data_IF_352734829941
#
_entry.id   IF_352734829941
#
_cell.length_a   1.000
_cell.length_b   1.000
_cell.length_c   1.000
_cell.angle_alpha   90.00
_cell.angle_beta   90.00
_cell.angle_gamma   90.00
#
_symmetry.space_group_name_H-M   'P 1'
#
loop_
_entity.id
_entity.type
_entity.pdbx_description
1 polymer ?
#
# COMPACT_ATOMS: atom_id res chain seq x y z
N UNK A 1 13.48 0.04 38.48
CA UNK A 1 13.59 0.81 37.06
C UNK A 1 12.59 -0.04 36.04
N UNK A 2 11.84 0.73 35.18
CA UNK A 2 11.29 0.47 34.16
C UNK A 2 11.61 0.24 33.06
N UNK A 3 11.56 -1.17 32.72
CA UNK A 3 12.44 -1.59 31.81
C UNK A 3 12.18 -1.42 30.38
N UNK A 4 13.16 -0.66 29.35
CA UNK A 4 12.76 0.02 28.43
C UNK A 4 12.63 -1.35 26.83
N UNK A 5 11.49 -1.35 26.29
CA UNK A 5 11.50 -2.52 25.42
C UNK A 5 11.60 -2.08 24.24
N UNK A 6 11.82 -2.88 23.20
CA UNK A 6 11.60 -2.10 21.83
C UNK A 6 10.29 -2.63 21.10
N UNK A 7 10.14 -1.51 20.57
CA UNK A 7 8.99 -1.60 19.36
C UNK A 7 9.08 -1.67 18.24
N UNK A 8 8.85 -3.01 17.75
CA UNK A 8 8.86 -3.41 15.92
C UNK A 8 6.97 -3.06 15.48
N UNK A 9 7.61 -2.14 14.47
CA UNK A 9 6.57 -1.51 13.39
C UNK A 9 5.85 -2.49 12.57
N UNK A 10 6.24 -3.30 12.26
CA UNK A 10 5.43 -4.08 11.92
C UNK A 10 4.72 -4.97 12.53
N UNK A 11 5.11 -5.63 14.05
CA UNK A 11 4.22 -6.15 14.68
C UNK A 11 3.25 -5.68 15.50
N UNK A 12 3.46 -4.47 15.98
CA UNK A 12 2.77 -2.73 16.17
C UNK A 12 1.48 -3.35 14.77
N UNK A 13 1.81 -2.90 13.80
CA UNK A 13 0.94 -2.99 12.52
C UNK A 13 0.10 -4.38 12.42
N UNK A 14 0.52 -4.85 13.03
CA UNK A 14 -0.59 -6.33 13.32
C UNK A 14 -1.57 -6.41 13.78
N UNK A 15 -1.41 -5.46 14.91
CA UNK A 15 -2.90 -5.31 16.11
C UNK A 15 -3.54 -4.02 15.26
N UNK A 16 -5.00 -4.42 15.76
CA UNK A 16 -5.71 -3.20 15.02
C UNK A 16 -6.18 -2.17 16.00
N UNK A 17 -5.41 -0.73 15.29
CA UNK A 17 -5.67 0.07 16.11
C UNK A 17 -7.07 0.41 17.24
N UNK A 18 -6.66 1.00 18.37
CA UNK A 18 -8.10 1.11 19.33
C UNK A 18 -8.51 2.30 19.03
N UNK A 19 -10.04 2.67 18.91
CA UNK A 19 -10.34 3.82 18.98
C UNK A 19 -10.00 4.84 19.89
N UNK A 20 -10.09 6.03 20.00
CA UNK A 20 -9.88 6.87 20.90
C UNK A 20 -10.71 6.45 22.39
N UNK A 21 -11.86 6.17 22.26
CA UNK A 21 -12.65 5.78 23.31
C UNK A 21 -12.08 3.93 24.00
N UNK A 22 -11.74 3.24 23.53
CA UNK A 22 -11.41 2.36 23.90
C UNK A 22 -10.10 2.39 24.28
N UNK A 23 -9.10 2.85 23.48
CA UNK A 23 -7.58 3.80 24.30
C UNK A 23 -7.63 4.43 25.31
N UNK A 24 -8.91 5.16 25.61
CA UNK A 24 -8.92 5.93 27.18
C UNK A 24 -9.40 5.36 27.95
N UNK A 25 -10.47 3.83 27.70
CA UNK A 25 -11.10 3.25 28.72
C UNK A 25 -9.88 2.41 29.13
N UNK A 26 -9.00 2.13 28.22
CA UNK A 26 -7.98 0.95 29.06
C UNK A 26 -7.44 1.68 29.52
N UNK A 27 -6.95 2.75 29.47
CA UNK A 27 -5.90 3.94 30.28
C UNK A 27 -6.26 4.08 31.49
N UNK A 28 -8.13 4.24 31.56
CA UNK A 28 -8.42 4.45 32.90
C UNK A 28 -8.47 3.22 33.71
N UNK A 29 -8.27 1.98 33.20
CA UNK A 29 -8.51 0.63 33.80
C UNK A 29 -6.90 0.44 34.24
N UNK A 30 -6.24 0.40 33.71
CA UNK A 30 -4.59 0.36 33.97
C UNK A 30 -4.62 1.50 35.20
N UNK A 31 -5.08 2.71 35.05
CA UNK A 31 -4.41 3.96 36.11
C UNK A 31 -5.25 3.47 36.99
N UNK A 32 -6.63 3.18 37.24
CA UNK A 32 -7.36 2.38 38.55
C UNK A 32 -6.62 1.74 39.59
N UNK A 33 -5.82 0.64 38.70
CA UNK A 33 -5.48 -0.73 39.55
C UNK A 33 -3.92 -0.19 39.45
N UNK A 34 -3.11 0.62 39.12
CA UNK A 34 -2.02 1.18 39.20
C UNK A 34 -0.50 0.20 38.83
N UNK A 35 -1.32 -1.12 38.02
CA UNK A 35 -1.11 -2.18 37.69
C UNK A 35 -1.11 -2.59 36.16
N UNK A 36 -0.36 -2.58 34.99
CA UNK A 36 -0.89 -3.53 33.92
C UNK A 36 -0.98 -4.85 34.39
N UNK A 37 -2.39 -5.42 34.65
CA UNK A 37 -2.43 -6.93 34.85
C UNK A 37 -1.84 -7.81 33.95
N UNK A 38 -2.57 -7.82 32.86
CA UNK A 38 -2.19 -8.91 32.00
C UNK A 38 -0.28 -8.35 31.12
N UNK A 39 0.51 -9.36 31.07
CA UNK A 39 1.85 -9.23 30.86
C UNK A 39 2.04 -8.58 29.54
N UNK A 40 2.94 -7.99 29.79
CA UNK A 40 2.85 -7.37 27.68
C UNK A 40 4.23 -8.69 27.13
N UNK A 41 3.65 -9.01 26.11
CA UNK A 41 4.46 -10.44 25.36
C UNK A 41 5.75 -9.81 24.79
N UNK A 42 6.84 -10.42 24.65
CA UNK A 42 7.94 -9.98 24.58
C UNK A 42 8.54 -11.42 23.90
N UNK A 43 9.60 -10.51 23.08
CA UNK A 43 10.34 -11.88 21.80
C UNK A 43 11.75 -11.06 21.85
N UNK A 44 12.94 -11.23 22.18
CA UNK A 44 14.33 -11.16 22.41
C UNK A 44 14.24 -9.45 22.65
N UNK A 45 13.46 -9.00 23.59
CA UNK A 45 13.37 -7.50 24.18
C UNK A 45 12.23 -6.24 23.68
N UNK A 46 11.78 -6.85 22.10
CA UNK A 46 11.28 -6.49 21.59
C UNK A 46 9.47 -6.93 22.11
N UNK A 47 8.43 -6.18 21.89
CA UNK A 47 7.29 -6.50 22.12
C UNK A 47 6.49 -6.95 21.09
N UNK A 48 5.48 -8.22 21.21
CA UNK A 48 5.19 -8.96 20.77
C UNK A 48 3.64 -8.65 20.54
N UNK A 49 3.05 -8.36 21.85
CA UNK A 49 1.79 -8.29 21.82
C UNK A 49 1.55 -7.21 23.28
N UNK A 50 0.94 -6.11 23.66
CA UNK A 50 0.67 -5.64 24.65
C UNK A 50 0.97 -4.08 24.40
N UNK A 51 1.24 -3.49 22.95
CA UNK A 51 1.59 -2.66 22.15
C UNK A 51 1.06 -1.49 23.32
N UNK A 52 -0.16 -0.98 23.40
CA UNK A 52 -0.93 -0.42 23.74
C UNK A 52 -0.92 -0.23 25.63
N UNK A 53 -0.70 -1.21 26.08
CA UNK A 53 -0.36 -1.22 27.51
C UNK A 53 0.83 -0.97 28.28
N UNK A 54 1.71 -1.33 27.22
CA UNK A 54 3.07 -0.37 27.29
C UNK A 54 3.33 1.22 26.92
N UNK A 55 2.92 1.65 25.78
CA UNK A 55 2.50 2.97 25.64
C UNK A 55 2.05 3.50 27.10
N UNK A 56 0.41 3.09 27.41
CA UNK A 56 0.07 3.92 28.80
C UNK A 56 0.96 3.76 29.97
N UNK A 57 1.61 2.32 30.20
CA UNK A 57 2.69 2.33 31.17
C UNK A 57 3.91 3.48 31.40
N UNK A 58 4.38 3.73 30.24
CA UNK A 58 5.34 4.13 30.24
C UNK A 58 5.01 5.91 30.13
N UNK A 59 3.59 5.93 30.01
CA UNK A 59 3.47 7.52 29.55
C UNK A 59 2.78 7.79 31.45
N UNK A 60 2.58 6.76 31.98
CA UNK A 60 2.18 6.97 33.26
C UNK A 60 3.12 6.98 34.81
N UNK A 61 3.94 7.96 34.88
CA UNK A 61 4.72 7.25 36.36
C UNK A 61 4.24 6.62 37.39
N UNK A 62 4.37 5.43 38.02
CA UNK A 62 3.97 4.67 38.88
C UNK A 62 3.30 3.74 38.50
N UNK A 63 3.02 3.36 37.56
CA UNK A 63 2.11 2.44 36.55
C UNK A 63 3.37 1.31 36.43
N UNK A 64 2.96 0.16 37.13
CA UNK A 64 3.76 -1.21 36.73
C UNK A 64 3.60 -2.20 35.95
N UNK A 65 4.26 -2.91 35.32
CA UNK A 65 3.71 -4.06 34.08
C UNK A 65 4.81 -5.20 34.42
N UNK A 66 4.71 -6.21 34.21
CA UNK A 66 4.93 -7.45 33.93
C UNK A 66 5.74 -8.06 32.32
N UNK A 67 6.65 -9.01 32.29
CA UNK A 67 7.19 -9.06 30.54
C UNK A 67 6.62 -10.71 31.04
N UNK A 68 6.29 -11.78 29.85
CA UNK A 68 6.16 -12.98 29.44
C UNK A 68 7.00 -13.00 28.32
N UNK A 69 8.72 -13.46 28.52
CA UNK A 69 9.18 -13.79 27.34
C UNK A 69 8.50 -14.82 26.30
N UNK A 70 8.49 -14.95 25.19
CA UNK A 70 7.90 -15.89 24.22
C UNK A 70 8.81 -16.19 23.04
N UNK A 71 9.59 -17.50 23.40
CA UNK A 71 10.64 -17.77 22.15
C UNK A 71 9.76 -18.45 20.61
N UNK A 72 10.70 -17.89 19.79
CA UNK A 72 10.05 -17.81 18.38
C UNK A 72 11.60 -17.83 17.57
N UNK A 73 11.16 -18.97 16.90
CA UNK A 73 12.37 -19.40 15.29
C UNK A 73 12.64 -18.45 14.74
N UNK A 74 11.72 -17.57 14.25
CA UNK A 74 12.07 -16.69 13.43
C UNK A 74 10.73 -15.46 13.58
N UNK A 75 11.26 -14.25 13.02
CA UNK A 75 10.30 -13.46 12.51
C UNK A 75 8.95 -13.72 11.86
N UNK A 76 8.77 -14.40 11.23
CA UNK A 76 7.76 -15.04 10.34
C UNK A 76 6.74 -15.54 11.58
N UNK A 77 7.63 -16.56 12.41
CA UNK A 77 7.17 -17.20 13.46
C UNK A 77 6.02 -16.17 14.33
N UNK A 78 6.52 -15.50 14.99
CA UNK A 78 6.19 -14.02 15.47
C UNK A 78 5.22 -13.55 15.17
N UNK A 79 4.99 -12.98 13.59
CA UNK A 79 4.28 -12.36 12.93
C UNK A 79 2.95 -13.43 13.02
N UNK A 80 2.83 -14.71 12.89
CA UNK A 80 2.00 -15.72 12.42
C UNK A 80 1.10 -15.61 13.94
N UNK A 81 1.99 -15.80 14.91
CA UNK A 81 1.59 -16.08 16.33
C UNK A 81 0.75 -14.73 16.65
N UNK A 82 1.15 -13.51 15.96
CA UNK A 82 0.79 -12.78 16.71
C UNK A 82 -1.27 -12.27 16.12
N UNK A 83 -1.14 -12.52 14.55
CA UNK A 83 -1.86 -12.85 13.62
C UNK A 83 -2.75 -13.61 15.12
N UNK A 84 -2.91 -15.25 14.79
CA UNK A 84 -3.56 -16.08 15.52
C UNK A 84 -4.44 -15.73 17.21
N UNK A 85 -3.13 -14.66 17.55
CA UNK A 85 -3.73 -14.08 18.92
C UNK A 85 -4.72 -13.02 18.77
N UNK A 86 -4.58 -12.14 17.78
CA UNK A 86 -5.49 -11.23 17.69
C UNK A 86 -6.44 -11.51 17.15
N UNK A 87 -6.85 -12.75 16.19
CA UNK A 87 -7.77 -13.80 15.62
C UNK A 87 -8.82 -14.51 16.83
N UNK A 88 -8.04 -14.43 17.84
CA UNK A 88 -8.82 -14.81 18.81
C UNK A 88 -9.89 -14.10 19.65
N UNK A 89 -9.85 -12.47 19.40
CA UNK A 89 -10.51 -11.43 20.10
C UNK A 89 -12.15 -11.83 19.20
N UNK A 90 -12.74 -12.00 19.77
CA UNK A 90 -14.27 -11.31 19.81
C UNK A 90 -15.27 -10.46 18.65
N UNK A 91 -14.40 -9.00 19.50
CA UNK A 91 -14.63 -7.89 18.19
C UNK A 91 -14.44 -7.14 16.84
N UNK A 92 -13.67 -8.26 16.46
CA UNK A 92 -12.95 -8.16 14.90
C UNK A 92 -14.15 -8.37 14.16
N UNK A 93 -14.28 -6.66 13.00
CA UNK A 93 -14.71 -6.82 12.06
C UNK A 93 -14.46 -8.16 10.84
N UNK A 94 -15.56 -8.29 10.32
CA UNK A 94 -15.03 -9.53 9.04
C UNK A 94 -13.66 -8.70 8.39
N UNK A 95 -13.96 -7.57 7.94
CA UNK A 95 -12.29 -7.20 7.17
C UNK A 95 -11.28 -7.32 7.98
N UNK A 96 -11.35 -7.06 9.46
CA UNK A 96 -10.29 -7.17 10.31
C UNK A 96 -9.88 -8.85 10.58
N UNK A 97 -10.70 -9.77 10.50
CA UNK A 97 -10.51 -10.92 10.34
C UNK A 97 -10.09 -11.81 9.34
N UNK A 98 -10.82 -10.93 8.02
CA UNK A 98 -10.02 -11.52 6.70
C UNK A 98 -8.37 -10.77 6.67
N UNK A 99 -8.27 -9.79 6.97
CA UNK A 99 -7.06 -8.98 7.02
C UNK A 99 -5.84 -10.32 7.31
N UNK A 100 -5.98 -10.13 8.85
CA UNK A 100 -5.31 -10.73 9.69
C UNK A 100 -5.33 -12.48 9.33
N UNK A 101 -6.56 -13.28 8.61
CA UNK A 101 -6.00 -14.40 7.96
C UNK A 101 -5.07 -14.25 6.60
N UNK A 102 -5.13 -13.09 5.95
CA UNK A 102 -3.96 -13.03 5.05
C UNK A 102 -2.88 -12.91 5.44
N UNK A 103 -2.74 -12.20 6.44
CA UNK A 103 -1.09 -12.24 7.03
C UNK A 103 -0.57 -12.71 7.57
N UNK A 104 -1.36 -13.89 8.40
CA UNK A 104 -1.12 -14.83 8.79
C UNK A 104 -0.83 -15.91 7.83
N UNK A 105 -1.08 -16.14 6.66
CA UNK A 105 -0.88 -17.29 5.93
C UNK A 105 0.37 -16.88 5.49
N UNK A 106 0.68 -15.42 4.67
CA UNK A 106 1.58 -14.70 4.18
C UNK A 106 2.93 -15.14 5.03
N UNK A 107 2.82 -14.93 6.43
CA UNK A 107 4.20 -14.71 7.22
C UNK A 107 4.48 -16.55 7.44
N UNK A 108 3.15 -17.83 7.68
CA UNK A 108 3.75 -19.06 7.58
C UNK A 108 4.09 -19.32 5.91
N UNK A 109 3.75 -19.02 5.02
CA UNK A 109 4.56 -19.02 3.82
C UNK A 109 6.06 -18.66 3.71
N UNK A 110 6.32 -17.61 4.27
CA UNK A 110 8.02 -17.42 4.39
C UNK A 110 8.73 -17.96 5.50
N UNK A 111 7.79 -18.87 6.65
CA UNK A 111 8.59 -19.72 7.41
C UNK A 111 9.24 -20.57 6.75
N UNK A 112 8.59 -21.20 5.31
CA UNK A 112 8.69 -22.56 4.98
C UNK A 112 9.32 -22.36 3.56
N UNK A 113 10.09 -21.29 2.87
CA UNK A 113 11.04 -20.44 2.39
C UNK A 113 10.26 -19.82 1.12
N UNK A 114 10.50 -18.20 1.58
CA UNK A 114 9.43 -17.50 0.47
C UNK A 114 10.32 -17.79 -0.98
N UNK A 115 9.46 -17.56 -2.38
CA UNK A 115 9.27 -17.30 -3.64
C UNK A 115 10.51 -18.87 -4.16
N UNK A 116 9.72 -19.92 -4.09
CA UNK A 116 9.44 -20.89 -4.86
C UNK A 116 9.55 -20.68 -6.48
N UNK A 117 9.07 -19.52 -7.11
CA UNK A 117 9.00 -19.36 -8.44
C UNK A 117 10.28 -18.44 -9.43
N UNK A 118 11.52 -18.85 -8.57
CA UNK A 118 12.56 -18.71 -9.87
C UNK A 118 12.89 -20.01 -10.65
N UNK A 119 12.80 -19.15 -11.96
CA UNK A 119 13.13 -20.78 -12.89
C UNK A 119 14.45 -21.83 -12.97
N UNK A 120 15.06 -21.43 -11.86
CA UNK A 120 16.37 -22.27 -11.06
C UNK A 120 16.08 -22.86 -10.26
N UNK A 121 15.08 -22.65 -9.28
CA UNK A 121 14.35 -24.20 -8.83
C UNK A 121 13.41 -25.15 -9.41
N UNK A 122 13.79 -25.75 -10.62
CA UNK A 122 13.38 -27.24 -10.64
C UNK A 122 13.40 -28.29 -10.36
N UNK A 123 12.84 -28.47 -9.31
CA UNK A 123 13.05 -29.32 -8.59
C UNK A 123 12.55 -30.33 -9.42
N UNK A 124 13.16 -31.59 -9.94
CA UNK A 124 12.50 -32.56 -11.12
C UNK A 124 12.25 -33.23 -9.64
N UNK A 125 10.44 -33.47 -9.54
CA UNK A 125 9.93 -35.15 -9.23
C UNK A 125 9.03 -35.62 -10.01
N UNK A 126 8.71 -36.19 -10.65
CA UNK A 126 7.62 -36.72 -11.71
C UNK A 126 6.48 -37.49 -10.40
N UNK A 127 5.18 -36.81 -10.43
CA UNK A 127 3.99 -36.71 -9.83
C UNK A 127 3.36 -36.19 -9.04
N UNK A 128 4.56 -35.28 -8.22
CA UNK A 128 3.34 -34.29 -7.34
C UNK A 128 4.35 -33.27 -6.82
N UNK A 129 3.51 -31.94 -7.26
CA UNK A 129 4.40 -30.80 -7.56
C UNK A 129 4.51 -30.14 -5.66
N UNK A 130 5.90 -29.81 -5.48
CA UNK A 130 6.06 -29.08 -3.98
C UNK A 130 5.30 -28.10 -3.56
N UNK A 131 3.90 -28.01 -4.25
CA UNK A 131 2.76 -26.67 -3.82
C UNK A 131 2.40 -27.48 -2.77
N UNK A 132 2.35 -29.06 -1.95
CA UNK A 132 1.43 -29.26 -0.87
C UNK A 132 2.22 -28.57 -0.11
N UNK A 133 3.03 -28.16 0.77
CA UNK A 133 2.65 -27.53 1.33
C UNK A 133 2.43 -26.41 1.78
N UNK A 134 2.14 -25.39 1.08
CA UNK A 134 1.12 -24.37 0.28
C UNK A 134 -0.25 -24.84 0.89
N UNK A 135 -0.74 -25.83 0.11
CA UNK A 135 -2.07 -26.63 0.34
C UNK A 135 -2.31 -26.72 1.68
N UNK A 136 -1.12 -27.74 2.89
CA UNK A 136 -1.30 -27.79 3.77
C UNK A 136 -1.25 -26.89 4.63
N UNK A 137 -0.94 -25.72 4.85
CA UNK A 137 -0.83 -23.83 5.36
C UNK A 137 -1.69 -23.61 4.98
N UNK A 138 -2.91 -23.37 4.33
CA UNK A 138 -3.93 -23.00 4.05
C UNK A 138 -5.09 -23.71 4.28
N UNK A 139 -4.82 -24.85 4.51
CA UNK A 139 -6.31 -26.07 4.68
C UNK A 139 -6.15 -26.04 6.48
N UNK A 140 -4.81 -26.10 7.13
CA UNK A 140 -4.83 -25.83 8.86
C UNK A 140 -5.29 -24.55 8.91
N UNK A 141 -5.13 -23.39 8.24
CA UNK A 141 -5.41 -21.90 8.78
C UNK A 141 -7.22 -22.17 8.57
N UNK A 142 -7.27 -22.50 7.12
CA UNK A 142 -8.94 -22.63 7.01
C UNK A 142 -9.54 -23.44 8.33
N UNK A 143 -9.41 -24.32 8.78
CA UNK A 143 -9.94 -25.64 9.52
C UNK A 143 -9.39 -24.43 10.97
N UNK A 144 -8.65 -23.95 11.41
CA UNK A 144 -8.23 -23.43 12.58
C UNK A 144 -9.27 -22.14 12.84
N UNK A 145 -9.85 -21.26 11.55
CA UNK A 145 -10.43 -19.99 11.36
C UNK A 145 -11.54 -20.57 11.31
N UNK A 146 -12.42 -21.37 10.85
CA UNK A 146 -13.98 -21.87 10.27
C UNK A 146 -14.42 -21.71 8.75
N UNK A 147 -13.20 -21.64 8.22
CA UNK A 147 -13.00 -20.68 6.83
C UNK A 147 -12.96 -21.77 5.39
N UNK A 148 -12.89 -21.60 4.00
CA UNK A 148 -12.23 -22.51 3.19
C UNK A 148 -10.79 -21.99 2.69
N UNK A 149 -10.04 -23.22 2.41
CA UNK A 149 -8.80 -22.45 1.48
C UNK A 149 -9.09 -21.51 0.68
N UNK A 150 -9.96 -21.14 -0.46
CA UNK A 150 -10.12 -20.48 -1.00
C UNK A 150 -10.55 -19.33 -0.49
N UNK A 151 -11.00 -18.97 0.58
CA UNK A 151 -10.92 -17.83 1.67
C UNK A 151 -9.38 -17.52 1.75
N UNK A 152 -8.88 -18.53 2.61
CA UNK A 152 -7.90 -17.66 3.19
C UNK A 152 -6.44 -17.69 1.82
N UNK A 153 -6.69 -17.85 0.78
CA UNK A 153 -6.04 -17.81 -0.21
C UNK A 153 -6.19 -15.67 -0.60
N UNK A 154 -7.93 -15.82 -0.81
CA UNK A 154 -8.39 -14.75 -1.15
C UNK A 154 -7.84 -13.50 0.06
N UNK A 155 -7.74 -13.81 1.50
CA UNK A 155 -7.53 -12.94 2.44
C UNK A 155 -6.06 -12.30 1.87
N UNK A 156 -5.31 -13.47 1.86
CA UNK A 156 -4.16 -13.12 1.50
C UNK A 156 -3.98 -11.82 0.25
N UNK A 157 -4.75 -11.91 -1.23
CA UNK A 157 -4.50 -11.21 -1.86
C UNK A 157 -5.39 -9.61 -1.63
N UNK A 158 -6.31 -9.57 -0.52
CA UNK A 158 -6.93 -8.78 0.03
C UNK A 158 -6.01 -7.88 1.12
N UNK A 159 -5.30 -8.65 2.23
CA UNK A 159 -4.27 -8.41 2.50
C UNK A 159 -3.02 -7.37 2.19
N UNK A 160 -2.52 -8.16 0.95
CA UNK A 160 -1.28 -7.19 -0.23
C UNK A 160 -1.82 -6.33 -0.54
N UNK A 161 -3.52 -6.26 -0.92
CA UNK A 161 -4.03 -4.82 -1.70
C UNK A 161 -4.51 -3.67 -0.24
N UNK A 162 -4.73 -4.02 0.47
CA UNK A 162 -4.36 -2.89 1.99
C UNK A 162 -2.83 -2.54 1.98
N UNK A 163 -2.10 -3.12 2.27
CA UNK A 163 -0.96 -3.17 2.61
C UNK A 163 -0.42 -1.94 0.96
N UNK A 164 -0.76 -2.31 0.43
CA UNK A 164 -0.22 -1.76 -0.83
C UNK A 164 -1.34 0.18 -1.25
N UNK A 165 -2.21 0.06 -0.74
CA UNK A 165 -3.14 1.26 -0.43
C UNK A 165 -2.34 1.70 0.78
N UNK A 166 -1.98 1.54 1.92
CA UNK A 166 -1.52 2.19 2.96
C UNK A 166 -0.24 2.67 2.68
N UNK A 167 0.61 2.36 2.03
CA UNK A 167 1.94 2.49 1.31
C UNK A 167 1.83 3.88 0.18
N UNK A 168 0.45 4.37 -0.24
CA UNK A 168 0.37 5.42 -1.09
C UNK A 168 -0.45 6.02 -0.74
N UNK A 169 -1.21 5.59 0.46
CA UNK A 169 -2.43 6.69 1.16
C UNK A 169 -2.44 6.04 2.63
N UNK A 170 -1.21 6.85 3.28
CA UNK A 170 -1.41 6.20 4.64
C UNK A 170 -2.73 7.06 5.25
N UNK A 171 -3.29 5.79 6.43
CA UNK A 171 -4.58 5.46 6.99
C UNK A 171 -5.75 5.00 6.49
N UNK A 172 -5.68 5.00 5.02
CA UNK A 172 -6.32 3.67 4.32
C UNK A 172 -6.79 2.81 5.12
N UNK A 173 -5.78 1.90 5.31
CA UNK A 173 -5.94 0.76 6.19
C UNK A 173 -7.05 0.40 6.84
N UNK A 174 -6.60 1.59 8.29
CA UNK A 174 -7.91 1.64 9.12
C UNK A 174 -9.42 2.24 8.35
N UNK A 175 -9.08 2.62 7.52
CA UNK A 175 -10.73 3.23 7.29
C UNK A 175 -11.14 1.84 6.45
N UNK A 176 -10.50 0.94 5.65
CA UNK A 176 -11.11 0.30 5.15
C UNK A 176 -11.00 -0.89 6.33
N UNK A 177 -10.64 -1.30 7.57
CA UNK A 177 -10.27 -2.18 8.40
C UNK A 177 -12.03 -2.22 9.54
N UNK A 178 -11.89 -1.26 9.27
CA UNK A 178 -12.99 -0.58 10.57
C UNK A 178 -14.51 -0.90 9.65
N UNK A 179 -14.25 -0.49 8.40
CA UNK A 179 -15.30 -0.95 7.20
C UNK A 179 -15.87 0.22 6.44
N UNK A 180 -15.63 1.58 7.59
CA UNK A 180 -15.60 3.06 6.60
C UNK A 180 -15.88 3.20 5.18
N UNK A 181 -15.07 2.29 4.02
CA UNK A 181 -15.58 2.19 3.20
C UNK A 181 -15.61 0.49 2.85
N UNK A 182 -16.44 0.36 1.80
CA UNK A 182 -16.96 -0.51 1.55
C UNK A 182 -16.78 -1.32 0.19
N UNK A 183 -15.56 -0.94 -0.39
CA UNK A 183 -15.04 -1.49 -1.69
C UNK A 183 -15.43 -2.89 -1.83
N UNK A 184 -15.18 -2.96 -3.55
CA UNK A 184 -15.15 -4.90 -3.55
C UNK A 184 -13.69 -4.88 -3.71
N UNK A 185 -13.63 -6.39 -2.91
CA UNK A 185 -12.54 -6.80 -2.70
C UNK A 185 -11.22 -7.18 -3.61
N UNK A 186 -12.04 -7.37 -4.88
CA UNK A 186 -10.56 -7.46 -5.80
C UNK A 186 -10.68 -6.41 -6.26
N UNK A 187 -11.06 -5.06 -6.10
CA UNK A 187 -10.97 -3.97 -5.97
C UNK A 187 -9.69 -3.84 -5.16
N UNK A 188 -9.41 -3.68 -4.00
CA UNK A 188 -8.66 -3.56 -2.75
C UNK A 188 -7.54 -4.54 -3.25
N UNK A 189 -7.77 -6.14 -3.77
CA UNK A 189 -6.38 -6.87 -3.78
C UNK A 189 -5.66 -6.91 -5.46
N UNK A 190 -6.55 -5.64 -6.41
CA UNK A 190 -6.10 -5.37 -7.75
C UNK A 190 -4.63 -4.08 -7.82
N UNK A 191 -4.79 -3.59 -6.27
CA UNK A 191 -3.85 -2.17 -6.21
C UNK A 191 -2.45 -3.30 -5.68
N UNK A 192 -2.41 -4.43 -5.01
CA UNK A 192 -0.90 -4.93 -5.15
C UNK A 192 -0.27 -4.80 -6.44
N UNK A 193 -1.15 -5.14 -7.19
CA UNK A 193 -0.90 -5.75 -8.65
C UNK A 193 -0.54 -4.35 -9.75
N UNK A 194 -1.02 -3.34 -9.13
CA UNK A 194 -0.75 -2.46 -10.10
C UNK A 194 0.19 -1.67 -9.53
N UNK A 195 1.12 -0.88 -10.63
CA UNK A 195 2.19 0.28 -10.72
C UNK A 195 1.66 1.29 -9.53
N UNK A 196 2.92 1.77 -9.47
CA UNK A 196 2.87 2.12 -8.30
C UNK A 196 2.20 3.85 -8.61
N UNK A 197 2.32 4.26 -9.77
CA UNK A 197 1.41 5.40 -10.23
C UNK A 197 -0.19 5.42 -10.02
N UNK A 198 -0.71 3.69 -10.81
CA UNK A 198 -1.89 3.58 -10.62
C UNK A 198 -2.39 2.97 -9.28
N UNK A 199 -1.70 2.44 -8.06
CA UNK A 199 -1.69 2.12 -6.65
C UNK A 199 -2.64 3.43 -6.43
N UNK A 200 -1.64 4.44 -6.53
CA UNK A 200 -2.46 5.35 -5.72
C UNK A 200 -3.90 6.20 -6.22
N UNK A 201 -4.22 6.03 -7.70
CA UNK A 201 -5.07 6.66 -7.80
C UNK A 201 -6.65 5.16 -7.59
N UNK A 202 -5.99 3.93 -7.75
CA UNK A 202 -6.87 2.76 -7.48
C UNK A 202 -7.22 3.03 -5.73
N UNK A 203 -6.45 3.14 -5.01
CA UNK A 203 -6.77 3.59 -3.21
C UNK A 203 -7.43 4.74 -3.26
N UNK A 204 -7.41 5.68 -3.90
CA UNK A 204 -7.98 6.73 -3.59
C UNK A 204 -9.61 6.47 -4.34
N UNK A 205 -9.74 5.42 -5.51
CA UNK A 205 -10.87 5.15 -5.63
C UNK A 205 -11.85 4.53 -5.20
N UNK A 206 -11.27 3.38 -3.67
CA UNK A 206 -11.94 2.80 -2.62
C UNK A 206 -12.48 3.70 -2.04
N UNK A 207 -12.47 5.04 -1.90
CA UNK A 207 -13.01 5.79 -0.72
C UNK A 207 -14.64 6.71 -1.68
N UNK A 208 -14.94 5.97 -2.47
CA UNK A 208 -16.17 6.42 -3.91
C UNK A 208 -16.66 5.52 -3.49
N UNK A 209 -18.36 5.45 -3.26
CA UNK A 209 -19.56 4.84 -3.48
C UNK A 209 -19.77 3.97 -4.71
N UNK A 210 -20.55 3.47 -4.71
CA UNK A 210 -20.97 3.12 -6.50
C UNK A 210 -21.84 3.77 -7.28
N UNK A 211 -22.09 4.86 -6.51
CA UNK A 211 -22.71 6.19 -7.37
C UNK A 211 -22.07 6.87 -7.43
N UNK A 212 -20.65 7.24 -6.84
CA UNK A 212 -19.89 8.15 -7.34
C UNK A 212 -18.92 8.05 -8.26
N UNK A 213 -18.72 6.46 -8.53
CA UNK A 213 -17.59 5.65 -9.46
C UNK A 213 -18.62 6.08 -10.97
N UNK A 214 -19.65 5.47 -11.01
CA UNK A 214 -21.07 6.10 -12.10
C UNK A 214 -20.46 7.41 -12.61
N UNK A 215 -20.53 8.18 -11.78
CA UNK A 215 -20.62 9.75 -12.26
C UNK A 215 -18.85 10.00 -12.79
N UNK A 216 -17.96 9.47 -12.11
CA UNK A 216 -16.38 9.18 -12.17
C UNK A 216 -16.18 8.93 -13.10
N UNK A 217 -17.16 7.68 -13.78
CA UNK A 217 -16.91 6.71 -15.28
C UNK A 217 -17.18 7.48 -16.24
N UNK A 218 -18.20 8.10 -15.98
CA UNK A 218 -18.53 8.92 -17.52
C UNK A 218 -17.53 9.92 -17.76
N UNK A 219 -16.49 10.65 -16.85
CA UNK A 219 -15.78 11.38 -16.64
C UNK A 219 -14.28 11.13 -17.52
N UNK A 220 -13.91 9.90 -16.20
CA UNK A 220 -12.70 9.09 -16.76
C UNK A 220 -12.58 8.60 -18.59
N UNK A 221 -13.31 8.49 -19.44
CA UNK A 221 -13.49 8.27 -20.74
C UNK A 221 -12.62 9.15 -21.80
N UNK A 222 -11.94 10.13 -21.17
CA UNK A 222 -10.99 10.99 -21.76
C UNK A 222 -9.15 10.72 -21.46
N UNK A 223 -9.48 10.02 -20.25
CA UNK A 223 -7.98 9.75 -19.26
C UNK A 223 -7.84 8.07 -19.83
N UNK A 224 -8.66 7.73 -20.09
CA UNK A 224 -8.17 6.05 -20.37
C UNK A 224 -7.40 6.46 -21.99
N UNK A 225 -7.73 7.05 -22.84
CA UNK A 225 -7.30 7.65 -24.40
C UNK A 225 -5.63 8.09 -24.06
N UNK A 226 -5.79 8.74 -22.89
CA UNK A 226 -4.49 9.37 -22.33
C UNK A 226 -3.39 8.76 -21.62
N UNK A 227 -3.76 7.86 -21.29
CA UNK A 227 -2.76 6.74 -20.50
C UNK A 227 -2.56 5.90 -22.08
N UNK A 228 -3.45 5.31 -22.37
CA UNK A 228 -2.73 4.49 -23.75
C UNK A 228 -1.91 5.40 -25.00
N UNK A 229 -2.36 6.92 -24.74
CA UNK A 229 -1.31 7.87 -25.96
C UNK A 229 0.48 7.79 -25.36
N UNK A 230 -0.04 7.64 -23.73
CA UNK A 230 1.80 7.30 -23.20
C UNK A 230 2.24 6.30 -23.23
N UNK A 231 1.64 5.08 -23.30
CA UNK A 231 2.47 3.82 -23.22
C UNK A 231 2.41 3.54 -24.85
N UNK A 232 1.70 4.19 -25.75
CA UNK A 232 2.50 4.16 -27.29
C UNK A 232 3.69 4.74 -27.54
N UNK A 233 3.75 5.92 -26.57
CA UNK A 233 4.61 6.92 -27.15
C UNK A 233 5.93 6.01 -26.14
N UNK A 234 6.12 5.43 -25.17
CA UNK A 234 6.91 4.78 -24.89
C UNK A 234 7.64 3.71 -25.10
N UNK A 235 6.43 2.81 -25.74
CA UNK A 235 6.96 1.79 -26.79
C UNK A 235 7.44 2.73 -27.95
N UNK A 236 7.47 3.27 -28.70
CA UNK A 236 7.60 4.02 -29.73
C UNK A 236 9.08 4.46 -29.42
N UNK A 237 9.54 4.89 -28.60
CA UNK A 237 10.91 5.45 -28.19
C UNK A 237 11.56 4.34 -27.80
N UNK A 238 10.90 3.18 -27.56
CA UNK A 238 11.84 2.17 -27.21
C UNK A 238 12.00 1.06 -28.39
N UNK A 239 11.16 1.34 -29.28
CA UNK A 239 11.21 0.88 -30.66
C UNK A 239 12.70 1.79 -31.60
N UNK A 240 12.88 3.09 -31.23
CA UNK A 240 13.58 3.91 -32.13
C UNK A 240 14.60 3.62 -31.61
N UNK A 241 14.79 3.73 -30.14
CA UNK A 241 15.72 3.18 -29.87
C UNK A 241 17.24 1.90 -29.82
N UNK A 242 16.06 0.57 -30.35
CA UNK A 242 16.46 -0.51 -30.94
C UNK A 242 16.90 -0.30 -32.30
N UNK A 243 15.91 0.75 -33.34
CA UNK A 243 17.11 0.96 -34.70
C UNK A 243 18.25 1.58 -34.62
N UNK A 244 19.25 1.25 -34.60
CA UNK A 244 20.54 1.45 -35.32
C UNK A 244 20.47 2.53 -36.80
N UNK A 245 19.52 2.81 -36.78
CA UNK A 245 19.59 4.08 -38.15
C UNK A 245 20.47 4.87 -37.46
N UNK A 246 21.64 5.50 -38.20
CA UNK A 246 21.91 6.71 -38.19
C UNK A 246 20.53 8.06 -38.63
N UNK A 247 19.81 7.89 -37.14
CA UNK A 247 19.03 9.65 -37.31
C UNK A 247 19.90 10.48 -37.88
N UNK A 248 19.34 10.97 -38.96
CA UNK A 248 20.12 12.71 -39.06
C UNK A 248 20.26 13.50 -38.39
N UNK A 249 20.54 14.73 -38.36
CA UNK A 249 20.58 15.88 -37.32
C UNK A 249 18.77 16.34 -37.70
N UNK A 250 18.49 15.85 -39.09
CA UNK A 250 17.04 16.69 -39.61
C UNK A 250 15.66 15.45 -38.79
N UNK A 251 16.46 14.39 -38.76
CA UNK A 251 15.22 13.56 -38.32
C UNK A 251 15.11 13.79 -36.64
N UNK A 252 16.29 14.09 -36.29
CA UNK A 252 16.39 14.68 -34.60
C UNK A 252 15.61 16.14 -34.56
N UNK A 253 15.64 17.38 -35.75
CA UNK A 253 14.58 18.45 -35.65
C UNK A 253 13.35 18.28 -35.75
N UNK A 254 13.45 17.35 -36.45
CA UNK A 254 11.35 17.05 -36.61
C UNK A 254 10.98 16.14 -35.23
N UNK A 255 11.88 15.21 -34.78
CA UNK A 255 11.70 15.21 -33.31
C UNK A 255 10.89 16.08 -32.44
N UNK A 256 11.96 17.06 -32.54
CA UNK A 256 11.97 17.91 -31.68
C UNK A 256 10.76 18.70 -31.53
N UNK A 257 10.14 19.50 -33.01
CA UNK A 257 9.23 19.62 -33.72
C UNK A 257 8.08 19.53 -33.44
N UNK A 258 7.75 17.85 -33.47
CA UNK A 258 7.03 16.90 -32.87
C UNK A 258 6.57 17.33 -31.86
N UNK A 259 7.35 17.17 -30.71
CA UNK A 259 7.14 17.08 -29.53
C UNK A 259 6.88 18.75 -28.76
N UNK A 260 7.41 19.44 -29.71
CA UNK A 260 7.08 21.43 -29.36
C UNK A 260 5.43 21.42 -29.50
N UNK A 261 5.10 20.64 -30.87
CA UNK A 261 3.62 20.73 -31.25
C UNK A 261 2.36 20.07 -30.16
N UNK A 262 2.88 18.87 -29.60
CA UNK A 262 2.10 18.13 -28.76
C UNK A 262 2.34 19.04 -27.48
N UNK A 263 3.35 20.02 -26.81
CA UNK A 263 3.30 20.61 -25.48
C UNK A 263 2.07 21.50 -26.02
N UNK A 264 2.29 22.63 -27.01
CA UNK A 264 1.05 23.63 -27.48
C UNK A 264 -0.46 22.92 -27.50
N UNK A 265 -0.16 21.94 -27.86
CA UNK A 265 -1.43 21.15 -28.08
C UNK A 265 -2.15 21.44 -26.26
N UNK A 266 -1.04 20.59 -25.88
CA UNK A 266 -1.72 19.99 -24.16
C UNK A 266 -2.19 21.31 -23.76
N UNK A 267 -0.92 22.47 -24.06
CA UNK A 267 -1.46 23.80 -23.29
C UNK A 267 -2.45 24.33 -23.58
N UNK A 268 -2.89 24.45 -24.87
CA UNK A 268 -4.50 24.84 -25.42
C UNK A 268 -5.34 23.86 -24.85
N UNK A 269 -5.60 22.70 -24.56
CA UNK A 269 -6.36 21.95 -24.15
C UNK A 269 -6.59 22.22 -22.82
N UNK A 270 -5.77 22.49 -21.88
CA UNK A 270 -6.25 23.32 -20.28
C UNK A 270 -6.79 24.58 -20.40
N UNK A 271 -6.29 25.39 -21.41
CA UNK A 271 -6.58 26.78 -21.76
C UNK A 271 -8.57 26.43 -22.25
N UNK A 272 -8.77 25.62 -22.63
CA UNK A 272 -9.66 25.37 -23.38
C UNK A 272 -10.83 24.77 -21.83
N UNK A 273 -10.40 24.14 -21.73
CA UNK A 273 -11.28 23.54 -20.32
C UNK A 273 -11.09 24.28 -19.32
N UNK A 274 -10.22 24.77 -18.62
CA UNK A 274 -10.04 26.14 -17.73
C UNK A 274 -9.82 27.45 -18.04
N UNK A 275 -11.13 28.29 -18.42
CA UNK A 275 -10.45 29.50 -19.59
C UNK A 275 -10.45 30.76 -18.42
N UNK A 276 -10.53 30.37 -16.71
CA UNK A 276 -9.83 30.81 -15.70
C UNK A 276 -8.37 31.16 -15.58
N UNK A 277 -7.92 30.41 -16.55
CA UNK A 277 -6.34 30.48 -16.80
C UNK A 277 -5.72 31.35 -17.44
N UNK A 278 -6.44 32.49 -18.12
CA UNK A 278 -6.15 33.10 -19.22
C UNK A 278 -7.03 34.14 -19.16
N UNK A 279 -8.31 34.46 -18.27
CA UNK A 279 -8.98 35.25 -17.90
C UNK A 279 -9.07 36.06 -16.83
N UNK A 280 -8.39 35.67 -15.77
CA UNK A 280 -8.27 35.39 -14.14
C UNK A 280 -6.71 36.00 -14.25
N UNK A 281 -6.13 37.39 -13.73
CA UNK A 281 -5.04 37.67 -13.22
C UNK A 281 -4.00 36.78 -12.70
N UNK A 282 -4.63 35.89 -11.48
CA UNK A 282 -3.59 35.37 -10.51
C UNK A 282 -3.43 33.63 -11.48
N UNK A 283 -4.54 33.66 -12.20
CA UNK A 283 -3.80 31.75 -12.49
C UNK A 283 -3.50 32.62 -14.16
N UNK A 284 -3.73 33.26 -14.47
CA UNK A 284 -2.45 33.96 -15.78
C UNK A 284 -1.28 34.08 -15.07
N UNK A 285 -1.04 34.79 -14.25
CA UNK A 285 0.12 34.97 -13.54
C UNK A 285 1.07 33.94 -13.56
N UNK A 286 0.96 32.87 -13.07
CA UNK A 286 1.03 31.42 -12.48
C UNK A 286 1.63 30.53 -13.80
N UNK A 287 0.47 30.65 -14.60
CA UNK A 287 0.95 29.85 -16.19
C UNK A 287 1.78 30.56 -16.38
N UNK A 288 1.67 32.23 -16.85
CA UNK A 288 2.75 32.79 -17.22
C UNK A 288 4.54 31.96 -16.73
N UNK A 289 4.47 32.08 -15.44
CA UNK A 289 6.02 31.45 -14.62
C UNK A 289 6.14 29.80 -15.07
N UNK A 290 5.05 29.33 -15.11
CA UNK A 290 5.59 28.28 -15.69
C UNK A 290 5.96 27.74 -16.85
N UNK A 291 5.54 28.81 -17.94
CA UNK A 291 5.92 28.90 -19.39
C UNK A 291 7.60 29.93 -19.61
N UNK A 292 7.60 29.84 -18.12
CA UNK A 292 8.95 30.74 -17.80
C UNK A 292 10.29 30.30 -18.02
N UNK A 293 9.91 28.68 -17.71
CA UNK A 293 11.30 27.34 -17.79
C UNK A 293 11.17 26.98 -19.11
N UNK A 294 10.52 27.18 -20.13
CA UNK A 294 10.11 26.95 -21.61
C UNK A 294 11.17 27.86 -22.28
N UNK A 295 11.33 29.35 -21.82
CA UNK A 295 11.58 30.28 -22.22
C UNK A 295 13.19 30.58 -22.41
N UNK A 296 13.44 30.14 -20.83
CA UNK A 296 14.79 30.15 -20.32
C UNK A 296 15.61 28.93 -21.10
N UNK A 297 15.41 28.07 -21.13
CA UNK A 297 15.71 27.07 -22.01
C UNK A 297 15.92 27.17 -23.85
N UNK A 298 15.04 28.13 -24.24
CA UNK A 298 15.17 29.12 -25.52
C UNK A 298 16.33 29.90 -25.41
N UNK A 299 16.59 30.49 -24.38
CA UNK A 299 17.30 31.70 -23.97
C UNK A 299 19.01 30.73 -23.62
N UNK A 300 18.98 30.13 -23.54
CA UNK A 300 20.17 29.57 -23.05
C UNK A 300 20.90 28.88 -24.57
N UNK A 301 19.70 28.25 -25.22
CA UNK A 301 20.04 27.52 -26.84
C UNK A 301 20.85 28.93 -27.57
N UNK A 302 20.15 29.95 -27.79
CA UNK A 302 20.31 31.09 -28.10
C UNK A 302 21.55 31.74 -27.73
N UNK A 303 22.44 31.40 -26.64
CA UNK A 303 23.54 31.80 -25.98
C UNK A 303 23.21 32.89 -25.57
N UNK A 304 22.26 33.65 -25.00
CA UNK A 304 21.63 34.56 -24.18
C UNK A 304 21.69 34.60 -22.94
N UNK A 305 22.52 33.69 -22.70
CA UNK A 305 23.25 33.47 -21.04
C UNK A 305 23.69 34.70 -20.42
N UNK A 306 23.42 35.60 -19.91
CA UNK A 306 23.68 36.66 -18.73
C UNK A 306 22.84 36.33 -17.55
#
# INVERSE_FOLDING_TARGET
MSQLLAIDPEFEARCPPLTDEEYQQLEENILEEGLVLMPIIIWNNTIVDGHNRYKIAMGNPGVEFRTHEKFFDSRYQALSWICKNQLGRRNLTPQQKKYLIGQRYKAEKEMHGGDRKSENVKSTDQNDPLISTSHATRARIAEETHTSEGYVQRAEYYADGVDAAEEVLPGIRDDLLVGKYKPKETEVAAIARASPIDRKELAEQLRLTKDDKDKASATQSSGKHRRQDYQEIETAYEELKKQDKKVSEDDALDSLRAAVRTMIRVCNNFIENFPRLVTEQAYKHKLVEIMQEAKSYIKELEGDAK
#
